data_IF_356643378080
#
_entry.id   IF_356643378080
#
_cell.length_a   1.000
_cell.length_b   1.000
_cell.length_c   1.000
_cell.angle_alpha   90.00
_cell.angle_beta   90.00
_cell.angle_gamma   90.00
#
_symmetry.space_group_name_H-M   'P 1'
#
loop_
_entity.id
_entity.type
_entity.pdbx_description
1 polymer ?
#
# COMPACT_ATOMS: atom_id res chain seq x y z
N UNK A 1 19.85 0.99 -15.50
CA UNK A 1 19.55 2.27 -15.07
C UNK A 1 19.63 3.23 -14.06
N UNK A 2 19.14 2.12 -12.69
CA UNK A 2 19.02 2.70 -11.51
C UNK A 2 20.64 2.89 -11.04
N UNK A 3 21.65 2.14 -10.76
CA UNK A 3 22.86 2.33 -10.12
C UNK A 3 23.55 3.32 -10.63
N UNK A 4 23.51 3.33 -12.15
CA UNK A 4 24.64 4.14 -12.83
C UNK A 4 24.84 5.79 -11.79
N UNK A 5 25.66 5.82 -11.15
CA UNK A 5 26.24 7.56 -10.72
C UNK A 5 25.54 8.47 -11.55
N UNK A 6 24.96 9.42 -11.33
CA UNK A 6 24.67 10.78 -12.02
C UNK A 6 26.22 11.28 -12.39
N UNK A 7 26.50 11.86 -13.74
CA UNK A 7 27.62 12.38 -13.49
C UNK A 7 27.98 13.69 -12.77
N UNK A 8 27.02 13.98 -12.37
CA UNK A 8 27.10 15.42 -11.08
C UNK A 8 28.06 15.17 -9.41
N UNK A 9 27.06 13.30 -9.28
CA UNK A 9 27.36 12.82 -8.18
C UNK A 9 29.22 11.60 -8.37
N UNK A 10 29.36 11.46 -9.96
CA UNK A 10 30.27 10.95 -9.65
C UNK A 10 31.97 11.86 -9.81
N UNK A 11 31.73 12.83 -10.14
CA UNK A 11 32.42 14.36 -9.57
C UNK A 11 32.50 14.52 -8.17
N UNK A 12 31.91 14.47 -7.47
CA UNK A 12 31.82 14.94 -5.57
C UNK A 12 32.11 13.03 -4.88
N UNK A 13 32.08 12.01 -5.28
CA UNK A 13 32.35 10.95 -4.65
C UNK A 13 32.87 10.16 -5.84
N UNK A 14 34.41 10.15 -6.12
CA UNK A 14 34.63 8.89 -7.54
C UNK A 14 34.29 7.80 -6.80
N UNK A 15 34.53 7.43 -5.26
CA UNK A 15 34.75 6.17 -4.60
C UNK A 15 33.42 5.63 -5.16
N UNK A 16 32.31 6.34 -5.31
CA UNK A 16 31.00 5.76 -5.62
C UNK A 16 30.49 5.18 -7.08
N UNK A 17 31.48 6.47 -7.95
CA UNK A 17 31.31 5.86 -9.19
C UNK A 17 31.99 4.41 -9.15
N UNK A 18 33.55 4.25 -8.73
CA UNK A 18 34.38 3.00 -8.90
C UNK A 18 33.66 1.54 -8.50
N UNK A 19 32.29 1.91 -7.39
CA UNK A 19 31.85 0.85 -6.60
C UNK A 19 30.89 0.36 -7.50
N UNK A 20 29.70 1.42 -8.22
CA UNK A 20 28.91 1.05 -9.16
C UNK A 20 29.54 0.70 -10.26
N UNK A 21 30.44 0.70 -10.61
CA UNK A 21 31.35 -0.33 -12.36
C UNK A 21 31.41 -1.53 -11.43
N UNK A 22 32.41 -1.60 -10.16
CA UNK A 22 32.66 -3.19 -9.95
C UNK A 22 31.09 -3.65 -9.49
N UNK A 23 29.89 -3.41 -9.48
CA UNK A 23 28.77 -4.47 -8.75
C UNK A 23 28.40 -4.56 -10.38
N UNK A 24 28.13 -3.18 -11.49
CA UNK A 24 27.49 -3.54 -12.55
C UNK A 24 28.45 -4.65 -13.20
N UNK A 25 29.78 -4.95 -13.31
CA UNK A 25 30.38 -6.01 -13.87
C UNK A 25 29.83 -7.30 -13.35
N UNK A 26 29.46 -7.82 -12.03
CA UNK A 26 29.01 -8.46 -11.49
C UNK A 26 27.27 -8.57 -11.48
N UNK A 27 26.60 -9.24 -12.72
CA UNK A 27 25.60 -9.36 -13.26
C UNK A 27 24.50 -10.52 -11.68
N UNK A 28 25.38 -11.07 -11.19
CA UNK A 28 24.67 -12.32 -10.23
C UNK A 28 24.63 -11.59 -8.82
N UNK A 29 25.79 -10.85 -8.68
CA UNK A 29 25.87 -10.03 -7.17
C UNK A 29 24.76 -8.86 -7.10
N UNK A 30 24.50 -7.93 -8.63
CA UNK A 30 23.64 -7.50 -8.71
C UNK A 30 21.78 -7.66 -8.37
N UNK A 31 21.83 -8.95 -9.00
CA UNK A 31 20.69 -9.97 -8.81
C UNK A 31 20.20 -10.17 -7.73
N UNK A 32 21.50 -10.93 -6.81
CA UNK A 32 21.27 -11.18 -5.68
C UNK A 32 20.86 -9.94 -4.84
N UNK A 33 21.69 -8.83 -4.74
CA UNK A 33 21.29 -7.69 -3.93
C UNK A 33 19.61 -6.64 -4.44
N UNK A 34 19.75 -7.12 -5.34
CA UNK A 34 17.61 -6.76 -6.00
C UNK A 34 17.20 -7.43 -5.46
N UNK A 35 17.42 -9.33 -5.20
CA UNK A 35 16.04 -10.33 -4.57
C UNK A 35 16.15 -9.65 -3.03
N UNK A 36 17.63 -9.36 -2.04
CA UNK A 36 17.83 -9.34 -0.87
C UNK A 36 16.68 -8.59 -0.59
N UNK A 37 16.58 -7.03 -1.45
CA UNK A 37 16.46 -5.56 -1.30
C UNK A 37 14.76 -5.54 -0.95
N UNK A 38 13.93 -6.66 -2.19
CA UNK A 38 12.83 -6.81 -2.44
C UNK A 38 12.00 -7.74 -1.15
N UNK A 39 13.08 -8.74 -0.54
CA UNK A 39 12.53 -9.82 0.36
C UNK A 39 12.57 -8.67 1.93
N UNK A 40 13.79 -7.83 1.56
CA UNK A 40 13.83 -6.82 3.25
C UNK A 40 12.80 -6.12 3.35
N UNK A 41 12.59 -5.40 2.06
CA UNK A 41 11.49 -4.48 1.67
C UNK A 41 9.78 -4.73 2.00
N UNK A 42 9.83 -6.29 1.70
CA UNK A 42 8.38 -7.24 1.33
C UNK A 42 8.32 -7.03 3.53
N UNK A 43 9.30 -7.78 3.81
CA UNK A 43 9.38 -8.27 5.36
C UNK A 43 8.71 -6.62 6.18
N UNK A 44 9.39 -5.37 5.39
CA UNK A 44 9.03 -4.10 6.51
C UNK A 44 7.59 -3.91 6.06
N UNK A 45 7.70 -3.95 4.89
CA UNK A 45 6.27 -3.76 4.56
C UNK A 45 5.02 -4.44 5.22
N UNK A 46 4.71 -5.16 5.22
CA UNK A 46 4.17 -6.25 6.17
C UNK A 46 3.86 -6.00 7.71
N UNK A 47 5.19 -5.74 8.41
CA UNK A 47 5.43 -6.07 9.42
C UNK A 47 4.49 -5.03 10.58
N UNK A 48 3.89 -3.82 10.10
CA UNK A 48 3.32 -2.70 10.70
C UNK A 48 1.51 -3.68 10.50
N UNK A 49 1.24 -4.24 9.90
CA UNK A 49 0.26 -5.28 9.72
C UNK A 49 -0.03 -6.15 10.73
N UNK A 50 1.06 -7.23 10.71
CA UNK A 50 1.90 -7.94 11.69
C UNK A 50 1.22 -7.55 13.10
N UNK A 51 1.87 -6.32 13.27
CA UNK A 51 2.46 -5.84 14.48
C UNK A 51 0.83 -5.52 15.16
N UNK A 52 -0.25 -4.86 14.22
CA UNK A 52 -1.43 -4.45 14.75
C UNK A 52 -1.98 -5.90 15.17
N UNK A 53 -1.78 -6.86 14.09
CA UNK A 53 -2.59 -8.50 14.22
C UNK A 53 -2.33 -9.07 15.63
N UNK A 54 -1.31 -8.87 15.91
CA UNK A 54 -0.61 -9.16 16.97
C UNK A 54 -1.43 -8.70 18.38
N UNK A 55 -2.07 -7.91 18.61
CA UNK A 55 -2.79 -6.76 19.30
C UNK A 55 -4.27 -7.65 19.53
N UNK A 56 -4.18 -8.86 20.04
CA UNK A 56 -5.68 -9.37 19.87
C UNK A 56 -6.65 -9.03 20.94
N UNK A 57 -6.51 -8.06 21.78
CA UNK A 57 -7.17 -7.38 22.74
C UNK A 57 -8.08 -6.46 21.77
N UNK A 58 -7.99 -5.64 20.85
CA UNK A 58 -8.84 -5.11 19.76
C UNK A 58 -9.58 -6.39 18.32
N UNK A 59 -10.46 -6.57 18.54
CA UNK A 59 -11.00 -7.57 17.62
C UNK A 59 -10.75 -7.02 16.19
N UNK A 60 -11.00 -5.31 15.79
CA UNK A 60 -10.74 -5.17 14.78
C UNK A 60 -9.49 -4.99 13.91
N UNK A 61 -8.51 -5.71 14.92
CA UNK A 61 -6.64 -5.82 14.45
C UNK A 61 -6.54 -7.25 14.58
N UNK A 62 -7.71 -7.91 14.93
CA UNK A 62 -7.05 -9.68 15.34
C UNK A 62 -7.32 -10.15 13.92
N UNK A 63 -6.64 -9.66 12.61
CA UNK A 63 -7.11 -10.18 11.55
C UNK A 63 -5.41 -10.63 10.65
N UNK A 64 -5.40 -11.79 10.24
CA UNK A 64 -3.95 -11.91 9.52
C UNK A 64 -4.17 -11.16 8.34
N UNK A 65 -5.15 -10.64 7.77
CA UNK A 65 -4.95 -10.33 6.55
C UNK A 65 -4.35 -8.87 6.41
N UNK A 66 -3.90 -8.23 7.56
CA UNK A 66 -3.61 -6.57 7.95
C UNK A 66 -2.19 -6.67 7.17
N UNK A 67 -1.59 -7.88 7.30
CA UNK A 67 0.01 -8.12 7.24
C UNK A 67 0.22 -7.88 5.39
N UNK A 68 -0.30 -8.73 4.67
CA UNK A 68 -0.91 -8.37 3.22
C UNK A 68 -1.45 -7.37 2.64
N UNK A 69 -2.50 -6.44 3.62
CA UNK A 69 -3.21 -5.46 3.15
C UNK A 69 -2.04 -4.24 3.02
N UNK A 70 -1.32 -4.20 4.21
CA UNK A 70 -0.56 -3.03 4.44
C UNK A 70 0.66 -2.85 3.58
N UNK A 71 0.67 -3.81 2.79
CA UNK A 71 2.14 -4.47 1.86
C UNK A 71 1.37 -4.19 0.64
N UNK A 72 0.76 -4.29 0.34
CA UNK A 72 -0.29 -4.00 -1.27
C UNK A 72 -0.35 -2.44 -0.94
N UNK A 73 -0.93 -1.93 -0.28
CA UNK A 73 -1.54 -0.76 0.31
C UNK A 73 -0.32 0.33 -0.56
N UNK A 74 0.71 -0.48 0.57
CA UNK A 74 2.01 0.31 0.58
C UNK A 74 2.73 0.30 -1.11
N UNK A 75 2.87 -0.79 -1.86
CA UNK A 75 2.85 -1.12 -3.32
C UNK A 75 2.46 0.08 -3.90
N UNK A 76 1.11 -0.30 -3.92
CA UNK A 76 0.06 0.94 -4.70
C UNK A 76 0.83 2.01 -4.20
N UNK A 77 0.93 2.74 -3.17
CA UNK A 77 1.12 4.08 -2.70
C UNK A 77 2.37 4.28 -3.54
N UNK A 78 3.49 3.45 -3.68
CA UNK A 78 4.97 3.43 -4.07
C UNK A 78 4.80 3.44 -5.66
N UNK A 79 4.63 2.83 -6.06
CA UNK A 79 3.97 2.88 -7.57
C UNK A 79 3.15 4.20 -7.96
N UNK A 80 2.79 4.98 -7.33
CA UNK A 80 1.86 6.22 -7.47
C UNK A 80 2.99 7.42 -7.77
N UNK A 81 3.96 7.18 -6.26
CA UNK A 81 4.54 8.14 -6.21
C UNK A 81 5.51 8.31 -7.22
N UNK A 82 6.09 6.67 -7.67
CA UNK A 82 7.02 7.19 -8.59
C UNK A 82 6.85 7.49 -10.77
N UNK A 83 5.18 7.05 -10.00
CA UNK A 83 4.61 7.73 -11.48
C UNK A 83 4.70 9.18 -11.42
N UNK A 84 4.31 10.12 -10.35
CA UNK A 84 4.43 11.12 -10.00
C UNK A 84 5.55 11.98 -11.23
N UNK A 85 6.89 11.08 -10.52
CA UNK A 85 8.41 11.66 -10.62
C UNK A 85 9.03 11.25 -11.78
N UNK A 86 8.52 10.17 -12.58
CA UNK A 86 8.54 9.13 -13.63
C UNK A 86 8.88 10.42 -14.49
N UNK A 87 9.84 10.68 -15.53
CA UNK A 87 9.65 11.63 -16.65
C UNK A 87 9.52 10.74 -17.78
N UNK A 88 9.73 9.50 -17.96
CA UNK A 88 8.84 8.70 -19.38
C UNK A 88 7.48 7.95 -19.24
N UNK A 89 7.57 8.31 -20.43
CA UNK A 89 5.66 8.25 -20.93
C UNK A 89 5.86 6.58 -20.33
N UNK A 90 6.49 5.47 -20.81
CA UNK A 90 6.33 3.91 -21.10
C UNK A 90 6.32 3.63 -19.14
N UNK A 91 7.45 4.35 -18.59
CA UNK A 91 7.63 3.92 -17.41
C UNK A 91 6.40 4.26 -16.52
N UNK A 92 5.51 5.36 -16.81
CA UNK A 92 4.58 5.94 -16.11
C UNK A 92 3.20 4.95 -16.98
N UNK A 93 3.19 4.71 -17.56
CA UNK A 93 2.09 3.68 -18.13
C UNK A 93 2.32 1.73 -17.58
N UNK A 94 3.25 1.55 -17.32
CA UNK A 94 3.90 0.25 -16.48
C UNK A 94 3.48 0.31 -15.12
N UNK A 95 4.01 1.67 -14.67
CA UNK A 95 3.33 1.74 -13.15
C UNK A 95 2.01 1.90 -12.69
N UNK A 96 1.20 2.39 -13.63
CA UNK A 96 0.06 2.86 -13.46
C UNK A 96 -0.89 1.24 -13.89
N UNK A 97 -0.31 0.88 -14.31
CA UNK A 97 -0.86 -0.72 -15.02
C UNK A 97 -0.44 -1.42 -13.78
N UNK A 98 0.62 -1.72 -13.28
CA UNK A 98 1.07 -2.02 -11.68
C UNK A 98 -0.12 -1.71 -10.46
N UNK A 99 -0.31 -0.24 -10.79
CA UNK A 99 -1.03 0.05 -9.29
C UNK A 99 -2.37 -0.45 -9.40
N UNK A 100 -3.17 -0.66 -11.05
CA UNK A 100 -4.38 -1.04 -11.17
C UNK A 100 -4.46 -2.31 -10.73
N UNK A 101 -3.59 -3.62 -10.45
CA UNK A 101 -3.37 -4.62 -10.25
C UNK A 101 -3.19 -4.12 -8.77
N UNK A 102 -2.03 -3.40 -7.86
CA UNK A 102 -2.33 -3.29 -6.39
C UNK A 102 -3.56 -2.87 -5.59
N UNK A 103 -4.14 -1.98 -6.43
CA UNK A 103 -5.80 -1.67 -6.21
C UNK A 103 -6.58 -2.74 -6.54
N UNK A 104 -6.89 -3.31 -7.11
CA UNK A 104 -7.55 -4.73 -7.53
C UNK A 104 -7.31 -5.70 -6.00
N UNK A 105 -6.25 -6.15 -5.75
CA UNK A 105 -6.02 -6.32 -4.97
C UNK A 105 -6.21 -6.53 -3.75
N UNK A 106 -6.07 -4.83 -3.70
CA UNK A 106 -6.07 -4.10 -1.99
C UNK A 106 -8.09 -4.23 -1.93
N UNK A 107 -8.85 -4.13 -2.77
CA UNK A 107 -10.31 -3.95 -2.94
C UNK A 107 -10.74 -5.30 -2.57
N UNK A 108 -10.05 -6.44 -2.86
CA UNK A 108 -9.96 -7.62 -2.86
C UNK A 108 -10.13 -7.98 -1.06
N UNK A 109 -8.53 -7.55 -0.73
CA UNK A 109 -8.02 -8.04 0.59
C UNK A 109 -9.12 -7.46 1.25
N UNK A 110 -9.86 -5.64 0.97
CA UNK A 110 -10.48 -5.08 2.35
C UNK A 110 -11.91 -6.07 2.32
N UNK A 111 -12.53 -6.71 1.12
CA UNK A 111 -13.67 -7.05 0.97
C UNK A 111 -12.98 -8.37 1.84
N UNK A 112 -12.17 -9.33 1.56
CA UNK A 112 -12.43 -9.96 2.69
C UNK A 112 -11.91 -10.20 3.98
N UNK A 113 -11.55 -8.72 4.22
CA UNK A 113 -11.08 -8.33 5.70
C UNK A 113 -12.13 -7.95 6.16
N UNK A 114 -13.31 -7.08 5.91
CA UNK A 114 -14.63 -7.41 6.27
C UNK A 114 -15.39 -8.31 6.47
N UNK A 115 -15.58 -9.47 5.29
CA UNK A 115 -16.17 -10.61 5.45
C UNK A 115 -15.75 -11.66 6.60
N UNK A 116 -14.30 -11.45 6.74
CA UNK A 116 -13.70 -12.36 7.78
C UNK A 116 -14.09 -11.38 9.76
N UNK A 117 -14.81 -10.49 9.91
CA UNK A 117 -14.96 -9.69 10.71
C UNK A 117 -16.01 -10.21 10.82
N UNK A 118 -16.94 -10.05 9.64
CA UNK A 118 -18.75 -10.24 9.45
C UNK A 118 -19.15 -11.82 10.08
N UNK A 119 -18.00 -12.54 9.71
CA UNK A 119 -18.27 -14.32 10.15
C UNK A 119 -17.75 -14.98 11.49
N UNK A 120 -17.33 -13.66 12.52
CA UNK A 120 -16.22 -14.13 13.39
C UNK A 120 -16.86 -13.45 14.86
N UNK A 121 -16.60 -13.76 15.99
CA UNK A 121 -17.75 -13.59 17.19
C UNK A 121 -18.53 -12.13 16.99
N UNK A 122 -18.93 -11.91 18.11
CA UNK A 122 -20.01 -10.64 18.12
C UNK A 122 -18.90 -9.31 17.93
N UNK A 123 -18.06 -9.66 19.23
CA UNK A 123 -17.03 -8.46 18.52
C UNK A 123 -16.66 -8.37 17.79
N UNK A 124 -15.98 -8.85 16.47
CA UNK A 124 -15.91 -8.79 15.26
C UNK A 124 -16.70 -8.16 14.40
N UNK A 125 -17.82 -8.83 14.56
CA UNK A 125 -19.65 -7.95 13.98
C UNK A 125 -19.58 -6.60 14.04
N UNK A 126 -19.20 -5.84 15.39
CA UNK A 126 -19.36 -5.02 16.18
C UNK A 126 -18.40 -4.14 15.83
N UNK A 127 -16.87 -4.30 15.83
CA UNK A 127 -16.13 -4.01 14.91
C UNK A 127 -16.16 -3.53 13.35
N UNK A 128 -16.57 -4.52 12.93
CA UNK A 128 -16.83 -4.32 11.25
C UNK A 128 -17.94 -3.02 11.60
N UNK A 129 -19.14 -2.76 12.18
CA UNK A 129 -19.81 -1.67 12.37
C UNK A 129 -19.04 -0.27 12.05
N UNK A 130 -17.68 -0.09 12.90
CA UNK A 130 -17.33 1.07 12.84
C UNK A 130 -17.01 1.40 11.41
N UNK A 131 -17.09 0.26 10.54
CA UNK A 131 -16.72 0.98 9.39
C UNK A 131 -17.41 0.66 7.64
N UNK A 132 -18.22 0.09 8.72
CA UNK A 132 -19.84 0.05 7.80
C UNK A 132 -21.08 0.68 7.78
N UNK A 133 -21.23 1.81 8.55
CA UNK A 133 -22.19 2.58 9.19
C UNK A 133 -21.78 3.27 10.70
N UNK A 134 -20.92 2.96 11.27
CA UNK A 134 -20.68 3.81 12.60
C UNK A 134 -19.35 5.06 12.09
N UNK A 135 -18.62 5.67 13.08
CA UNK A 135 -17.63 6.75 13.05
C UNK A 135 -16.72 7.01 12.31
N UNK A 136 -16.55 5.97 11.36
CA UNK A 136 -15.46 5.72 10.58
C UNK A 136 -15.81 5.24 9.06
N UNK A 137 -17.45 5.38 8.82
CA UNK A 137 -17.66 4.36 7.54
C UNK A 137 -17.89 5.63 6.57
N UNK A 138 -18.33 6.50 7.00
CA UNK A 138 -18.01 7.53 5.79
C UNK A 138 -17.00 7.67 4.99
N UNK A 139 -16.04 8.22 6.21
CA UNK A 139 -14.21 7.79 5.63
C UNK A 139 -13.64 6.56 4.81
N UNK A 140 -13.89 5.40 5.27
CA UNK A 140 -13.92 4.38 4.61
C UNK A 140 -14.01 4.51 3.54
N UNK A 141 -15.51 4.53 3.20
CA UNK A 141 -16.46 3.95 1.83
C UNK A 141 -16.25 5.22 0.99
N UNK A 142 -16.25 6.46 1.46
CA UNK A 142 -15.86 7.96 0.51
C UNK A 142 -14.51 7.88 0.47
N UNK A 143 -13.76 8.03 1.19
CA UNK A 143 -12.78 8.46 1.06
C UNK A 143 -11.57 7.19 0.91
N UNK A 144 -11.43 6.14 1.05
CA UNK A 144 -10.60 4.75 1.01
C UNK A 144 -11.00 4.05 -0.21
N UNK A 145 -12.30 3.54 -0.11
CA UNK A 145 -13.12 2.58 -1.42
C UNK A 145 -13.47 4.08 -2.66
N UNK A 146 -14.50 4.93 -1.76
CA UNK A 146 -14.41 5.78 -3.58
C UNK A 146 -13.03 6.34 -3.50
N UNK A 147 -12.62 7.66 -3.91
CA UNK A 147 -11.74 8.03 -4.41
C UNK A 147 -9.97 7.27 -4.14
N UNK A 148 -9.80 7.02 -3.00
CA UNK A 148 -8.45 6.05 -2.95
C UNK A 148 -8.66 5.03 -3.77
N UNK A 149 -9.51 4.25 -3.80
CA UNK A 149 -8.98 2.85 -5.37
C UNK A 149 -10.23 2.97 -6.29
N UNK A 150 -11.38 3.26 -6.14
CA UNK A 150 -12.65 2.74 -7.19
C UNK A 150 -12.38 4.82 -8.59
N UNK A 151 -11.98 5.37 -7.83
CA UNK A 151 -11.64 6.74 -9.04
C UNK A 151 -10.67 6.78 -9.49
N UNK A 152 -9.16 6.27 -9.03
CA UNK A 152 -8.16 6.53 -9.59
C UNK A 152 -8.17 5.04 -10.30
N UNK A 153 -8.45 3.83 -10.24
CA UNK A 153 -8.85 2.75 -10.58
C UNK A 153 -9.70 2.98 -12.68
N UNK A 154 -10.72 3.51 -12.31
CA UNK A 154 -11.28 4.41 -13.17
C UNK A 154 -10.11 5.12 -13.75
N UNK A 155 -9.21 6.24 -13.78
CA UNK A 155 -8.90 7.05 -14.51
C UNK A 155 -7.63 6.30 -15.11
N UNK A 156 -7.06 5.25 -14.25
CA UNK A 156 -5.39 5.15 -14.76
C UNK A 156 -6.20 3.90 -15.79
N UNK A 157 -7.44 2.96 -15.78
CA UNK A 157 -7.80 2.42 -16.75
C UNK A 157 -7.81 2.96 -18.00
N UNK A 158 -8.66 4.29 -18.31
CA UNK A 158 -8.88 4.84 -18.84
C UNK A 158 -7.56 5.22 -19.71
N UNK A 159 -6.52 5.71 -18.83
CA UNK A 159 -5.04 6.32 -19.12
C UNK A 159 -4.31 5.46 -20.26
N UNK A 160 -4.31 4.10 -19.31
CA UNK A 160 -3.34 2.91 -20.17
C UNK A 160 -4.18 2.99 -21.37
N UNK A 161 -5.50 2.53 -21.51
CA UNK A 161 -5.58 2.19 -22.95
C UNK A 161 -5.94 4.02 -23.68
N UNK A 162 -4.96 4.61 -23.44
CA UNK A 162 -5.24 5.53 -24.34
C UNK A 162 -5.97 7.08 -24.80
N UNK A 163 -6.99 7.05 -23.79
CA UNK A 163 -8.49 7.50 -23.94
C UNK A 163 -8.33 8.94 -23.35
N UNK A 164 -7.26 9.14 -22.07
CA UNK A 164 -6.98 10.33 -21.64
C UNK A 164 -5.76 10.05 -21.08
N UNK A 165 -5.19 11.42 -21.03
CA UNK A 165 -3.86 11.48 -20.75
C UNK A 165 -2.99 11.23 -19.68
N UNK A 166 -1.89 10.73 -18.90
CA UNK A 166 -1.80 10.63 -17.82
C UNK A 166 -1.72 11.77 -16.78
N UNK A 167 -2.41 11.66 -16.13
CA UNK A 167 -2.45 13.00 -15.22
C UNK A 167 -1.76 13.12 -13.67
N UNK A 168 -1.45 13.66 -12.94
CA UNK A 168 -0.94 13.53 -11.50
C UNK A 168 -2.13 13.33 -10.75
N UNK A 169 -3.33 13.26 -11.05
CA UNK A 169 -4.88 13.71 -10.23
C UNK A 169 -4.86 11.91 -9.47
N UNK A 170 -4.53 11.22 -10.39
CA UNK A 170 -5.08 9.15 -10.01
C UNK A 170 -3.74 9.07 -8.97
N UNK A 171 -2.74 9.27 -9.20
CA UNK A 171 -1.63 9.30 -8.34
C UNK A 171 -1.50 9.70 -6.69
N UNK A 172 -2.19 11.18 -6.86
CA UNK A 172 -2.41 11.78 -5.84
C UNK A 172 -3.39 11.31 -4.82
N UNK A 173 -4.36 10.63 -5.84
CA UNK A 173 -5.48 10.09 -4.97
C UNK A 173 -5.28 8.52 -4.17
N UNK A 174 -4.43 8.02 -4.93
CA UNK A 174 -3.69 6.71 -4.37
C UNK A 174 -3.34 6.75 -3.58
N UNK A 175 -2.51 8.16 -3.38
CA UNK A 175 -1.47 8.05 -2.22
C UNK A 175 -2.42 8.35 -0.42
N UNK A 176 -3.39 9.56 -1.15
CA UNK A 176 -4.22 10.32 -0.09
C UNK A 176 -5.13 8.68 0.39
N UNK A 177 -5.26 8.40 -0.01
CA UNK A 177 -6.42 7.33 -0.06
C UNK A 177 -5.71 5.89 0.84
N UNK A 178 -4.47 5.29 0.42
CA UNK A 178 -3.48 5.02 1.42
C UNK A 178 -3.60 5.39 2.58
N UNK A 179 -3.00 6.36 2.65
CA UNK A 179 -2.95 7.39 4.34
C UNK A 179 -4.27 6.99 4.57
N UNK A 180 -5.57 7.94 4.18
CA UNK A 180 -6.31 7.21 4.95
C UNK A 180 -7.04 5.73 5.39
N UNK A 181 -6.63 4.95 4.58
CA UNK A 181 -7.05 3.79 5.03
C UNK A 181 -5.85 3.61 5.91
N UNK A 182 -4.62 3.98 5.74
CA UNK A 182 -3.68 3.70 7.56
C UNK A 182 -4.26 4.09 8.47
N UNK A 183 -4.84 5.30 8.34
CA UNK A 183 -5.79 6.19 9.73
C UNK A 183 -6.33 5.51 10.40
N UNK A 184 -7.72 5.07 9.30
CA UNK A 184 -9.47 4.45 9.34
C UNK A 184 -8.31 2.88 10.23
N UNK A 185 -8.04 2.14 9.45
CA UNK A 185 -7.42 0.57 10.01
C UNK A 185 -6.84 1.07 11.60
N UNK A 186 -6.18 1.89 11.77
CA UNK A 186 -5.52 2.17 13.14
C UNK A 186 -6.65 2.90 14.31
N UNK A 187 -7.13 4.03 13.68
CA UNK A 187 -8.08 4.59 14.89
C UNK A 187 -9.27 3.83 15.38
N UNK A 188 -9.51 2.97 13.97
CA UNK A 188 -10.58 2.13 14.05
C UNK A 188 -10.53 0.87 15.23
N UNK A 189 -9.76 0.47 15.25
CA UNK A 189 -8.98 -0.88 16.10
C UNK A 189 -8.35 -0.07 17.90
N UNK A 190 -8.09 1.15 17.24
CA UNK A 190 -8.51 1.63 19.22
C UNK A 190 -9.77 1.48 19.93
N UNK A 191 -10.42 2.13 19.21
CA UNK A 191 -12.06 1.97 19.58
C UNK A 191 -12.46 0.72 20.02
N UNK A 192 -12.06 -0.31 18.94
CA UNK A 192 -12.89 -1.74 19.06
C UNK A 192 -12.47 -2.32 20.17
N UNK A 193 -13.37 -2.80 21.15
CA UNK A 193 -13.22 -3.33 22.34
C UNK A 193 -14.07 -4.94 22.39
N UNK A 194 -13.26 -5.48 23.02
CA UNK A 194 -14.00 -6.81 23.64
C UNK A 194 -15.14 -6.84 24.45
N UNK A 195 -16.48 -6.94 24.85
CA UNK A 195 -17.50 -6.81 25.53
C UNK A 195 -17.20 -6.62 27.10
N UNK A 196 -17.21 -5.22 27.26
CA UNK A 196 -16.95 -4.86 29.15
C UNK A 196 -18.50 -6.49 29.59
N UNK A 197 -17.70 -7.16 30.57
CA UNK A 197 -18.48 -8.20 31.62
C UNK A 197 -18.51 -7.09 32.65
N UNK A 198 -20.09 -6.53 32.64
CA UNK A 198 -20.79 -6.24 33.90
C UNK A 198 -20.29 -6.65 35.18
N UNK A 199 -19.28 -5.85 35.24
CA UNK A 199 -18.90 -6.65 37.15
C UNK A 199 -17.78 -6.46 37.68
N UNK A 200 -16.61 -6.49 36.31
CA UNK A 200 -15.44 -6.53 36.45
C UNK A 200 -14.50 -5.30 35.92
#
# INVERSE_FOLDING_TARGET
LLLRVPPALRRRAPALGALSDRLIERPAALRWIGAMNMLWGGLLGIYTGVLLSALGARPLWNSALLGPLFLISGLSAAAAFVHLIAPDVKERELLAKADNGFLLVELAFLALFLIGLLSSSRAHVAAAGLLLGGPFGAFFWVVVIGLGIVLPLIIQLQAVEHRVAHTPIAPLLVIAGGLALRFVIVQAGQVSHWARVPGF
#
